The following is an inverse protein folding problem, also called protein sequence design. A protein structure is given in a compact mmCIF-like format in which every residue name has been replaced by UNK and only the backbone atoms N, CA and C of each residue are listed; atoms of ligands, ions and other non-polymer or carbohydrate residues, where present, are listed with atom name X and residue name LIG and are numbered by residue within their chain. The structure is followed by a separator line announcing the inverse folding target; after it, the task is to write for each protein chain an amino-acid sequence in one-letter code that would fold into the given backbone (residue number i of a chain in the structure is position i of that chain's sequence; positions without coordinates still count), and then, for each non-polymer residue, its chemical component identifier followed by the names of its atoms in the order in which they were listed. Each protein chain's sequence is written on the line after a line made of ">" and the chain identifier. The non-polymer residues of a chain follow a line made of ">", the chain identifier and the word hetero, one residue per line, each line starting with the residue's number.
data_IF_938873022634
#
_entry.id   IF_938873022634
#
_cell.length_a   1.000
_cell.length_b   1.000
_cell.length_c   1.000
_cell.angle_alpha   90.00
_cell.angle_beta   90.00
_cell.angle_gamma   90.00
#
_symmetry.space_group_name_H-M   'P 1'
#
loop_
_entity.id
_entity.type
_entity.pdbx_description
1 polymer ?
#
# COMPACT_ATOMS: atom_id res chain seq x y z
N UNK A 1 -3.80 -9.69 6.09
CA UNK A 1 -3.92 -8.29 5.07
C UNK A 1 -3.70 -7.31 5.77
N UNK A 2 -3.13 -5.88 5.50
CA UNK A 2 -3.18 -4.95 6.80
C UNK A 2 -3.78 -4.17 5.94
N UNK A 3 -4.65 -2.98 6.50
CA UNK A 3 -5.14 -1.77 5.53
C UNK A 3 -4.71 -0.34 5.92
N UNK A 4 -4.07 0.26 5.32
CA UNK A 4 -3.73 1.83 5.30
C UNK A 4 -4.65 2.65 5.08
N UNK A 5 -5.40 3.66 5.66
CA UNK A 5 -6.36 4.64 5.34
C UNK A 5 -5.12 6.00 5.79
N UNK A 6 -5.48 6.53 4.41
CA UNK A 6 -4.57 7.82 4.34
C UNK A 6 -5.52 9.43 3.95
N UNK A 7 -6.03 10.12 5.21
CA UNK A 7 -6.64 11.49 5.29
C UNK A 7 -6.14 13.06 5.06
N UNK A 8 -6.42 13.49 3.88
CA UNK A 8 -5.31 15.11 4.68
C UNK A 8 -4.18 14.67 3.72
N UNK A 9 -2.84 16.12 4.72
CA UNK A 9 -2.27 15.41 4.44
C UNK A 9 -1.07 14.21 4.71
N UNK A 10 -0.32 13.58 3.67
CA UNK A 10 0.45 12.65 4.15
C UNK A 10 2.04 12.98 4.54
N UNK A 11 2.66 13.13 5.42
CA UNK A 11 3.82 13.71 5.94
C UNK A 11 4.59 12.88 5.68
N UNK A 12 5.86 12.94 6.09
CA UNK A 12 6.91 12.42 5.97
C UNK A 12 7.06 11.57 7.97
N UNK A 13 6.20 12.25 8.79
CA UNK A 13 6.39 11.38 10.06
C UNK A 13 5.56 10.47 9.90
N UNK A 14 4.72 10.78 9.23
CA UNK A 14 2.94 9.50 9.08
C UNK A 14 3.39 8.17 8.28
N UNK A 15 4.33 8.85 7.38
CA UNK A 15 5.20 7.65 6.26
C UNK A 15 5.77 7.25 7.16
N UNK A 16 6.81 7.50 7.81
CA UNK A 16 7.63 6.66 9.07
C UNK A 16 7.06 5.56 9.41
N UNK A 17 5.88 6.22 10.76
CA UNK A 17 4.98 5.34 11.38
C UNK A 17 4.15 4.47 10.76
N UNK A 18 3.77 4.90 9.90
CA UNK A 18 3.07 4.02 8.72
C UNK A 18 4.41 2.79 8.30
N UNK A 19 5.58 3.10 8.10
CA UNK A 19 5.86 2.02 7.78
C UNK A 19 6.82 1.01 8.96
N UNK A 20 6.94 1.47 10.11
CA UNK A 20 7.09 0.59 11.01
C UNK A 20 6.16 -0.29 11.79
N UNK A 21 5.27 0.43 11.54
CA UNK A 21 4.03 -0.53 11.82
C UNK A 21 3.40 -1.87 10.99
N UNK A 22 3.35 -1.35 9.53
CA UNK A 22 3.87 -1.98 8.57
C UNK A 22 4.64 -3.15 8.87
N UNK A 23 6.07 -2.58 8.97
CA UNK A 23 7.36 -3.81 9.20
C UNK A 23 6.84 -4.63 9.84
N UNK A 24 6.19 -4.08 11.55
CA UNK A 24 6.02 -5.34 12.55
C UNK A 24 4.74 -5.98 11.83
N UNK A 25 4.19 -5.79 11.24
CA UNK A 25 2.86 -6.76 11.10
C UNK A 25 3.58 -7.94 10.15
N UNK A 26 4.32 -7.49 9.11
CA UNK A 26 4.98 -8.65 8.08
C UNK A 26 5.66 -9.43 8.97
N UNK A 27 6.92 -8.99 9.77
CA UNK A 27 7.64 -9.34 10.34
C UNK A 27 7.00 -10.70 11.56
N UNK A 28 5.89 -10.86 11.69
CA UNK A 28 5.22 -11.15 12.72
C UNK A 28 4.18 -12.19 11.58
N UNK A 29 4.38 -11.91 10.55
CA UNK A 29 3.33 -12.93 9.67
C UNK A 29 4.10 -13.95 9.29
N UNK A 30 3.60 -14.91 9.39
CA UNK A 30 3.69 -16.30 8.63
C UNK A 30 3.61 -16.97 7.27
N UNK A 31 2.56 -15.69 6.76
CA UNK A 31 2.18 -15.69 5.24
C UNK A 31 2.89 -15.22 4.32
N UNK A 32 2.31 -14.53 3.22
CA UNK A 32 2.48 -14.07 2.25
C UNK A 32 1.50 -12.80 2.96
N UNK A 33 1.58 -11.58 2.46
CA UNK A 33 0.46 -10.69 3.15
C UNK A 33 0.28 -9.56 1.79
N UNK A 34 -0.99 -8.86 2.03
CA UNK A 34 -1.31 -8.40 0.89
C UNK A 34 -1.68 -6.96 1.55
N UNK A 35 -1.50 -5.58 1.00
CA UNK A 35 -1.69 -4.12 1.94
C UNK A 35 -2.53 -3.71 0.68
N UNK A 36 -4.11 -3.02 1.53
CA UNK A 36 -4.44 -2.20 1.18
C UNK A 36 -4.65 -0.47 1.31
N UNK A 37 -4.22 0.34 0.42
CA UNK A 37 -4.31 1.77 1.02
C UNK A 37 -5.35 2.44 0.46
N UNK A 38 -5.94 2.38 1.36
CA UNK A 38 -7.27 4.21 0.96
C UNK A 38 -6.71 4.97 0.86
N UNK A 39 -6.59 5.33 -0.63
CA UNK A 39 -6.13 7.52 -0.34
C UNK A 39 -7.39 7.92 -0.82
N UNK A 40 -8.36 7.82 -1.47
CA UNK A 40 -9.86 8.66 -1.66
C UNK A 40 -9.62 9.70 -0.96
N UNK A 41 -9.01 10.53 0.00
CA UNK A 41 -9.16 11.46 0.76
C UNK A 41 -8.05 11.92 1.12
N UNK A 42 -6.60 11.69 0.72
CA UNK A 42 -5.35 12.18 0.59
C UNK A 42 -5.45 13.66 -0.40
N UNK A 43 -4.54 14.05 0.48
CA UNK A 43 -4.25 15.52 -0.44
C UNK A 43 -3.29 15.48 -1.00
N UNK A 44 -3.07 15.93 -2.45
CA UNK A 44 -1.95 15.50 -3.16
C UNK A 44 -0.02 15.82 -2.68
N UNK A 45 0.30 14.64 -2.38
CA UNK A 45 1.38 15.03 -1.42
C UNK A 45 2.65 15.92 -2.15
N UNK A 46 3.29 16.08 -1.45
CA UNK A 46 4.53 17.81 -1.63
C UNK A 46 5.65 17.29 -2.24
N UNK A 47 5.86 16.03 -1.18
CA UNK A 47 7.47 15.37 -0.75
C UNK A 47 7.12 14.00 -1.13
N UNK A 48 6.68 13.16 -2.26
CA UNK A 48 6.89 11.60 -2.72
C UNK A 48 8.25 11.36 -2.59
N UNK A 49 8.95 12.17 -2.67
CA UNK A 49 10.14 11.01 -2.67
C UNK A 49 10.81 11.17 -1.36
N UNK A 50 11.20 11.88 -0.25
CA UNK A 50 11.52 11.79 0.93
C UNK A 50 10.16 10.60 1.42
N UNK A 51 9.22 10.76 0.91
CA UNK A 51 7.93 9.79 1.84
C UNK A 51 8.57 8.30 1.18
N UNK A 52 8.67 8.13 0.51
CA UNK A 52 9.10 7.12 -0.43
C UNK A 52 10.61 6.33 -0.42
N UNK A 53 11.64 7.41 0.29
CA UNK A 53 12.49 7.16 1.33
C UNK A 53 12.46 6.36 2.40
N UNK A 54 11.91 6.36 3.24
CA UNK A 54 11.49 6.21 4.22
C UNK A 54 10.41 4.16 4.49
N UNK A 55 9.82 4.09 2.71
CA UNK A 55 8.89 2.84 2.96
C UNK A 55 9.93 1.54 2.78
N UNK A 56 10.59 1.19 3.90
CA UNK A 56 11.51 0.21 3.71
C UNK A 56 10.68 -1.05 3.80
N UNK A 57 9.57 -1.24 4.41
CA UNK A 57 8.73 -2.78 4.11
C UNK A 57 8.43 -2.86 2.68
N UNK A 58 8.90 -2.10 1.56
CA UNK A 58 8.44 -2.38 0.39
C UNK A 58 9.08 -3.66 0.08
N UNK A 59 10.79 -3.71 0.47
CA UNK A 59 11.39 -4.88 -0.06
C UNK A 59 11.11 -6.29 0.86
N UNK A 60 10.31 -6.49 1.92
CA UNK A 60 9.84 -7.27 2.70
C UNK A 60 9.68 -8.65 2.46
N UNK A 61 10.02 -9.76 2.40
CA UNK A 61 10.01 -10.93 2.33
C UNK A 61 8.47 -11.32 1.98
N UNK A 62 7.58 -11.29 2.66
CA UNK A 62 6.31 -11.38 3.00
C UNK A 62 5.21 -10.62 2.36
N UNK A 63 5.57 -9.52 1.52
CA UNK A 63 4.95 -8.52 0.54
C UNK A 63 4.50 -9.45 0.01
N UNK A 64 3.64 -9.37 -0.47
CA UNK A 64 2.83 -9.98 -1.87
C UNK A 64 2.74 -8.61 -3.23
N UNK A 65 1.58 -8.22 -2.52
CA UNK A 65 1.50 -7.26 -3.55
C UNK A 65 0.68 -5.57 -2.26
N UNK A 66 0.98 -4.71 -2.74
CA UNK A 66 0.09 -3.23 -2.46
C UNK A 66 -0.83 -3.20 -3.89
N UNK A 67 -2.48 -2.67 -2.77
CA UNK A 67 -3.37 -2.02 -3.70
C UNK A 67 -3.74 -0.63 -3.21
N UNK A 68 -4.00 0.25 -4.14
CA UNK A 68 -4.17 1.81 -3.58
C UNK A 68 -5.35 1.66 -4.26
N UNK A 69 -6.28 2.33 -3.59
CA UNK A 69 -7.71 3.14 -4.40
C UNK A 69 -7.35 4.64 -4.01
N UNK A 70 -7.61 5.05 -5.01
CA UNK A 70 -6.95 6.62 -5.34
C UNK A 70 -7.97 7.17 -6.67
N UNK A 71 -8.35 8.53 -6.48
CA UNK A 71 -9.98 9.14 -7.09
C UNK A 71 -9.00 10.11 -8.05
N UNK A 72 -7.73 10.90 -7.68
CA UNK A 72 -6.81 11.80 -8.42
C UNK A 72 -5.96 11.31 -9.38
N UNK A 73 -5.75 11.47 -10.69
CA UNK A 73 -4.60 10.86 -11.22
C UNK A 73 -3.09 11.45 -11.22
N UNK A 74 -3.23 12.50 -10.00
CA UNK A 74 -1.83 12.97 -9.74
C UNK A 74 -1.64 12.14 -8.74
N UNK A 75 -2.66 11.94 -7.68
CA UNK A 75 -2.46 11.23 -6.50
C UNK A 75 -1.77 9.75 -6.85
N UNK A 76 -2.73 9.28 -8.29
CA UNK A 76 -2.05 7.78 -9.02
C UNK A 76 -0.81 7.68 -9.05
N UNK A 77 -0.27 8.55 -9.67
CA UNK A 77 1.05 8.81 -9.98
C UNK A 77 2.10 8.91 -8.84
N UNK A 78 1.66 10.09 -8.21
CA UNK A 78 2.58 10.10 -6.79
C UNK A 78 2.69 8.58 -5.43
N UNK A 79 1.70 7.85 -5.54
CA UNK A 79 1.33 6.43 -5.40
C UNK A 79 2.19 5.55 -6.00
N UNK A 80 2.09 5.31 -7.64
CA UNK A 80 3.37 4.80 -8.32
C UNK A 80 4.29 5.32 -7.73
N UNK A 81 5.27 6.75 -7.73
CA UNK A 81 6.63 7.01 -7.27
C UNK A 81 6.45 6.63 -6.07
N UNK A 82 6.06 6.50 -4.72
CA UNK A 82 6.04 6.22 -3.41
C UNK A 82 6.38 4.37 -3.34
N UNK A 83 5.55 3.92 -4.11
CA UNK A 83 5.18 2.66 -4.18
C UNK A 83 5.91 1.09 -5.55
N UNK A 84 6.82 2.18 -6.32
CA UNK A 84 6.57 1.00 -7.59
C UNK A 84 8.46 0.74 -7.80
N UNK A 85 8.66 0.62 -6.29
CA UNK A 85 10.24 0.21 -6.08
C UNK A 85 9.98 -1.41 -5.61
N UNK A 86 8.58 -1.76 -5.34
CA UNK A 86 8.45 -3.15 -4.31
C UNK A 86 8.46 -4.01 -5.23
N UNK A 87 9.35 -5.22 -4.86
CA UNK A 87 8.89 -6.70 -5.65
C UNK A 87 7.58 -7.01 -5.84
N UNK A 88 6.90 -6.79 -5.01
CA UNK A 88 5.56 -7.04 -4.73
C UNK A 88 4.75 -6.01 -5.66
N UNK A 89 3.76 -6.76 -6.32
CA UNK A 89 2.87 -6.32 -7.32
C UNK A 89 2.17 -4.87 -7.27
N UNK A 90 1.48 -3.81 -7.24
CA UNK A 90 1.19 -2.50 -7.46
C UNK A 90 -0.01 -2.84 -8.13
N UNK A 91 -1.04 -2.52 -7.77
CA UNK A 91 -2.23 -2.70 -8.17
C UNK A 91 -3.07 -0.97 -7.91
N UNK A 92 -3.41 0.00 -8.58
CA UNK A 92 -4.00 0.85 -8.52
C UNK A 92 -5.67 0.78 -9.10
N UNK A 93 -6.64 1.38 -7.89
CA UNK A 93 -7.71 1.23 -8.68
C UNK A 93 -8.26 2.64 -8.05
N UNK A 94 -9.41 3.17 -9.04
CA UNK A 94 -10.44 4.53 -8.98
C UNK A 94 -10.92 4.57 -7.90
N UNK A 95 -11.61 3.44 -6.88
CA UNK A 95 -12.46 3.51 -6.00
C UNK A 95 -12.27 2.17 -5.15
N UNK A 96 -12.59 2.25 -3.66
CA UNK A 96 -12.19 1.54 -2.37
C UNK A 96 -12.85 -0.04 -2.85
N UNK A 97 -14.33 -0.11 -3.37
CA UNK A 97 -14.80 -0.82 -3.04
C UNK A 97 -14.95 -2.28 -4.29
N UNK A 98 -14.11 -1.41 -5.07
CA UNK A 98 -13.56 -2.46 -6.44
C UNK A 98 -12.10 -2.98 -6.29
N UNK A 99 -11.35 -1.90 -5.84
CA UNK A 99 -9.86 -2.49 -5.64
C UNK A 99 -9.95 -2.99 -3.78
N UNK A 100 -10.60 -2.97 -2.81
CA UNK A 100 -11.42 -3.92 -2.04
C UNK A 100 -11.36 -5.35 -2.27
N UNK A 101 -12.42 -5.62 -3.44
CA UNK A 101 -12.94 -6.92 -3.66
C UNK A 101 -11.83 -7.32 -4.95
N UNK A 102 -11.29 -7.05 -5.85
CA UNK A 102 -9.57 -7.27 -5.89
C UNK A 102 -8.58 -7.89 -4.99
N UNK A 103 -8.80 -7.60 -3.80
CA UNK A 103 -7.64 -7.85 -2.98
C UNK A 103 -8.20 -8.85 -2.64
N UNK A 104 -9.53 -9.02 -2.09
CA UNK A 104 -10.41 -10.38 -1.44
C UNK A 104 -9.76 -11.17 -2.15
N UNK A 105 -10.43 -11.39 -3.61
CA UNK A 105 -10.88 -12.42 -4.95
C UNK A 105 -9.18 -12.79 -4.61
N UNK A 106 -7.93 -12.08 -4.73
CA UNK A 106 -6.99 -12.36 -4.95
C UNK A 106 -6.47 -13.57 -4.00
N UNK A 107 -6.74 -12.98 -2.48
CA UNK A 107 -6.07 -13.80 -1.08
C UNK A 107 -6.96 -15.12 -1.38
N UNK A 108 -7.90 -14.87 -1.35
CA UNK A 108 -9.09 -16.38 -1.59
C UNK A 108 -8.77 -17.32 -2.71
N UNK A 109 -7.92 -16.77 -3.89
CA UNK A 109 -7.95 -17.78 -4.67
C UNK A 109 -5.52 -18.08 -4.56
N UNK A 110 -4.95 -17.55 -3.60
CA UNK A 110 -3.92 -18.13 -3.45
C UNK A 110 -4.15 -18.97 -1.89
N UNK A 111 -5.00 -19.07 -1.24
CA UNK A 111 -5.73 -20.38 -0.02
C UNK A 111 -5.80 -21.42 -0.72
N UNK A 112 -6.45 -21.30 -2.18
CA UNK A 112 -6.42 -22.53 -2.81
C UNK A 112 -5.49 -23.38 -3.52
N UNK A 113 -4.34 -22.56 -3.25
CA UNK A 113 -2.92 -23.31 -4.48
C UNK A 113 -2.10 -23.58 -3.10
N UNK A 114 -2.06 -23.61 -1.96
CA UNK A 114 -1.03 -23.41 -0.64
C UNK A 114 -1.74 -24.88 -0.09
#
# INVERSE_FOLDING_TARGET
>A
MISLRITGEYSLEDATEANEKITESLDQSEQRVYILIDAMNMARPHNFVAIRGVQTFMDHRNLKSIYVAANDRLLKLAMMVIFNLSRAGLHIGEDLDGVKAMVDQRVAQDKLVE
#
